data_IF_344747078060
#
_entry.id   IF_344747078060
#
_cell.length_a   1.000
_cell.length_b   1.000
_cell.length_c   1.000
_cell.angle_alpha   90.00
_cell.angle_beta   90.00
_cell.angle_gamma   90.00
#
_symmetry.space_group_name_H-M   'P 1'
#
loop_
_entity.id
_entity.type
_entity.pdbx_description
1 polymer ?
#
# COMPACT_ATOMS: atom_id res chain seq x y z
N UNK A 1 -26.75 11.14 17.67
CA UNK A 1 -26.22 10.30 16.91
C UNK A 1 -25.75 9.19 17.22
N UNK A 2 -25.26 8.24 16.02
CA UNK A 2 -24.45 6.97 15.90
C UNK A 2 -23.24 7.11 16.56
N UNK A 3 -22.88 5.85 17.68
CA UNK A 3 -21.44 6.10 18.21
C UNK A 3 -20.76 5.87 16.62
N UNK A 4 -19.85 6.22 16.95
CA UNK A 4 -18.86 6.11 15.87
C UNK A 4 -17.15 5.90 16.69
N UNK A 5 -16.66 4.84 15.80
CA UNK A 5 -15.13 4.41 16.07
C UNK A 5 -14.40 5.04 15.29
N UNK A 6 -13.57 5.91 15.75
CA UNK A 6 -11.93 7.00 15.06
C UNK A 6 -10.85 6.44 15.48
N UNK A 7 -10.25 6.32 14.83
CA UNK A 7 -8.19 6.56 15.09
C UNK A 7 -8.04 8.23 14.23
N UNK A 8 -7.50 8.71 15.74
CA UNK A 8 -7.37 9.77 15.69
C UNK A 8 -5.61 10.36 15.75
N UNK A 9 -5.52 11.61 14.93
CA UNK A 9 -4.32 11.77 15.18
C UNK A 9 -3.68 12.84 16.82
N UNK A 10 -2.41 12.66 16.65
CA UNK A 10 -2.05 13.72 17.76
C UNK A 10 -0.46 14.24 17.57
N UNK A 11 -0.56 15.64 17.16
CA UNK A 11 0.68 16.09 17.27
C UNK A 11 1.87 15.23 18.10
N UNK A 12 3.01 15.58 17.52
CA UNK A 12 3.87 14.63 18.55
C UNK A 12 4.36 15.46 19.56
N UNK A 13 4.23 17.24 19.53
CA UNK A 13 4.61 17.93 20.47
C UNK A 13 3.34 17.61 21.74
N UNK A 14 2.16 16.84 21.64
CA UNK A 14 1.37 16.62 22.63
C UNK A 14 1.66 15.25 23.20
N UNK A 15 1.77 14.50 22.18
CA UNK A 15 2.37 12.75 22.59
C UNK A 15 2.79 12.54 24.50
N UNK A 16 3.73 13.15 24.64
CA UNK A 16 4.23 12.88 25.75
C UNK A 16 3.29 13.68 27.31
N UNK A 17 2.42 14.47 26.56
CA UNK A 17 1.81 15.25 27.66
C UNK A 17 0.37 14.11 27.74
N UNK A 18 -0.21 13.81 26.63
CA UNK A 18 -1.42 13.15 26.81
C UNK A 18 -1.25 12.04 26.93
N UNK A 19 0.05 11.18 27.02
CA UNK A 19 0.23 9.99 27.80
C UNK A 19 0.28 10.25 29.22
N UNK A 20 0.20 11.04 29.79
CA UNK A 20 0.36 11.22 31.20
C UNK A 20 -1.42 11.26 32.26
N UNK A 21 -2.36 11.31 31.61
CA UNK A 21 -3.56 11.54 31.83
C UNK A 21 -4.40 11.31 31.10
N UNK A 22 -5.50 10.12 31.69
CA UNK A 22 -7.39 9.99 30.83
C UNK A 22 -8.04 11.42 30.71
N UNK A 23 -7.58 11.79 31.98
CA UNK A 23 -8.46 13.43 31.66
C UNK A 23 -7.90 14.54 30.47
N UNK A 24 -6.68 14.15 30.41
CA UNK A 24 -5.97 15.55 29.00
C UNK A 24 -5.95 14.59 27.75
N UNK A 25 -6.02 13.12 27.61
CA UNK A 25 -6.68 12.59 26.63
C UNK A 25 -8.52 12.72 26.10
N UNK A 26 -8.94 13.12 27.10
CA UNK A 26 -10.36 13.30 26.89
C UNK A 26 -10.83 14.76 26.88
N UNK A 27 -10.08 15.80 27.16
CA UNK A 27 -10.62 17.15 26.64
C UNK A 27 -9.43 17.41 25.51
N UNK A 28 -8.64 16.87 25.41
CA UNK A 28 -7.84 16.63 23.83
C UNK A 28 -8.86 16.40 22.82
N UNK A 29 -9.76 15.19 23.15
CA UNK A 29 -10.50 14.69 22.12
C UNK A 29 -11.99 15.67 21.95
N UNK A 30 -12.66 16.19 23.07
CA UNK A 30 -13.25 17.18 22.73
C UNK A 30 -13.71 18.46 23.12
N UNK A 31 -12.30 19.03 23.17
CA UNK A 31 -11.74 20.34 22.76
C UNK A 31 -11.12 20.53 21.54
N UNK A 32 -10.16 19.72 21.16
CA UNK A 32 -9.59 19.59 19.99
C UNK A 32 -9.59 19.42 18.69
N UNK A 33 -10.42 18.07 18.73
CA UNK A 33 -11.30 16.98 17.93
C UNK A 33 -12.50 17.27 17.95
N UNK A 34 -13.30 18.00 18.39
CA UNK A 34 -14.33 18.35 18.69
C UNK A 34 -15.74 16.80 18.87
N UNK A 35 -14.83 16.09 19.62
CA UNK A 35 -15.64 14.99 18.94
C UNK A 35 -16.37 14.68 20.45
N UNK A 36 -17.85 14.53 20.91
CA UNK A 36 -18.96 14.21 21.62
C UNK A 36 -18.97 13.03 22.26
N UNK A 37 -19.08 13.08 23.84
CA UNK A 37 -18.91 12.03 24.70
C UNK A 37 -17.81 10.83 24.45
N UNK A 38 -16.35 11.23 24.44
CA UNK A 38 -15.41 10.04 23.38
C UNK A 38 -14.96 9.23 24.29
N UNK A 39 -14.47 7.99 24.21
CA UNK A 39 -14.07 6.84 24.73
C UNK A 39 -13.05 6.22 24.33
N UNK A 40 -11.48 6.38 25.05
CA UNK A 40 -10.55 6.30 24.15
C UNK A 40 -9.68 4.99 24.80
N UNK A 41 -10.17 3.74 23.50
CA UNK A 41 -10.17 2.37 23.73
C UNK A 41 -8.18 1.87 23.51
N UNK A 42 -7.70 3.00 22.45
CA UNK A 42 -6.48 2.67 22.40
C UNK A 42 -5.62 3.74 22.50
N UNK A 43 -4.63 3.73 23.46
CA UNK A 43 -3.99 5.68 23.34
C UNK A 43 -3.15 5.64 22.78
N UNK A 44 -2.47 5.07 22.10
CA UNK A 44 -1.19 4.55 21.18
C UNK A 44 -1.47 3.67 20.12
N UNK A 45 -1.09 4.75 18.66
CA UNK A 45 -1.19 3.78 17.39
C UNK A 45 0.27 3.93 16.95
N UNK A 46 1.17 3.25 16.49
CA UNK A 46 2.98 3.80 16.00
C UNK A 46 2.78 3.66 14.58
N UNK A 47 3.55 4.53 14.04
CA UNK A 47 3.86 4.37 12.28
C UNK A 47 4.12 2.93 12.37
N UNK A 48 4.99 2.56 11.26
CA UNK A 48 4.82 1.26 10.84
C UNK A 48 4.08 0.51 11.54
N UNK A 49 2.83 0.37 12.79
CA UNK A 49 2.41 -0.38 13.10
C UNK A 49 1.43 -1.22 11.94
N UNK A 50 1.70 -2.51 12.23
CA UNK A 50 0.56 -3.80 11.12
C UNK A 50 -0.67 -3.60 11.14
N UNK A 51 -1.35 -2.78 10.02
CA UNK A 51 -3.34 -3.47 10.59
C UNK A 51 -3.25 -4.65 9.66
N UNK A 52 -4.05 -5.19 9.84
CA UNK A 52 -4.98 -6.52 8.92
C UNK A 52 -6.16 -5.60 9.01
N UNK A 53 -6.82 -5.34 7.51
CA UNK A 53 -8.15 -4.85 7.51
C UNK A 53 -8.72 -5.81 6.37
N UNK A 54 -9.83 -6.81 6.27
CA UNK A 54 -10.47 -7.57 5.64
C UNK A 54 -9.43 -8.51 4.93
N UNK A 55 -8.04 -8.55 5.78
CA UNK A 55 -7.42 -9.75 5.31
C UNK A 55 -6.02 -9.21 4.68
N UNK A 56 -6.39 -7.54 4.21
CA UNK A 56 -5.19 -7.04 3.67
C UNK A 56 -4.09 -6.28 4.76
N UNK A 57 -3.33 -6.80 4.31
CA UNK A 57 -2.09 -6.56 5.54
C UNK A 57 -0.92 -5.38 4.97
N UNK A 58 -1.14 -4.08 5.93
CA UNK A 58 -0.39 -2.58 5.63
C UNK A 58 0.09 -2.14 7.03
N UNK A 59 1.19 -1.60 6.29
CA UNK A 59 1.88 -0.70 7.41
C UNK A 59 1.29 1.00 7.49
N UNK A 60 0.87 1.38 8.61
CA UNK A 60 0.26 2.65 8.94
C UNK A 60 1.60 3.68 8.35
N UNK A 61 1.74 4.79 7.59
CA UNK A 61 3.10 5.35 7.65
C UNK A 61 2.54 6.74 7.24
N UNK A 62 1.50 7.42 7.99
CA UNK A 62 0.98 8.57 7.86
C UNK A 62 -0.52 8.97 7.72
N UNK A 63 -0.90 10.16 7.71
CA UNK A 63 -1.93 10.84 7.42
C UNK A 63 -2.25 11.70 6.21
N UNK A 64 -3.39 12.04 5.77
CA UNK A 64 -3.42 12.87 4.68
C UNK A 64 -4.80 13.43 5.13
N UNK A 65 -5.75 15.08 4.33
CA UNK A 65 -6.41 15.41 4.69
C UNK A 65 -7.92 14.26 5.00
N UNK A 66 -7.52 13.10 4.38
CA UNK A 66 -9.13 12.50 4.29
C UNK A 66 -8.77 11.09 4.66
N UNK A 67 -7.71 10.97 5.54
CA UNK A 67 -7.61 9.39 6.15
C UNK A 67 -5.77 9.15 6.47
N UNK A 68 -6.00 7.68 6.88
CA UNK A 68 -4.38 7.43 7.43
C UNK A 68 -4.29 6.57 5.90
N UNK A 69 -2.67 7.34 5.92
CA UNK A 69 -2.08 6.32 4.66
C UNK A 69 -1.25 5.23 4.93
N UNK A 70 -1.09 4.33 4.27
CA UNK A 70 -0.61 3.26 4.28
C UNK A 70 0.26 2.50 3.16
N UNK A 71 1.44 1.71 3.65
CA UNK A 71 1.88 1.05 2.65
C UNK A 71 1.68 -0.67 2.98
N UNK A 72 1.90 -0.87 1.70
CA UNK A 72 1.59 -2.46 1.17
C UNK A 72 2.32 -3.22 2.10
N UNK A 73 1.90 -4.52 2.95
CA UNK A 73 2.94 -5.38 3.73
C UNK A 73 2.24 -6.62 3.37
N UNK A 74 1.65 -6.99 2.68
CA UNK A 74 1.69 -8.31 1.72
C UNK A 74 2.74 -8.74 0.36
N UNK A 75 3.38 -9.54 1.04
CA UNK A 75 4.21 -10.07 0.17
C UNK A 75 4.09 -11.13 -1.22
N UNK A 76 4.71 -10.56 -2.28
CA UNK A 76 4.65 -10.69 -3.94
C UNK A 76 5.07 -11.64 -4.03
N UNK A 77 4.32 -12.83 -4.50
CA UNK A 77 5.05 -14.52 -4.19
C UNK A 77 4.32 -14.70 -6.07
N UNK A 78 5.61 -14.50 -6.99
CA UNK A 78 5.58 -15.46 -8.56
C UNK A 78 6.63 -15.98 -8.71
N UNK A 79 6.32 -16.93 -9.52
CA UNK A 79 7.46 -18.03 -10.18
C UNK A 79 8.78 -17.82 -10.31
N UNK A 80 9.95 -18.42 -10.08
CA UNK A 80 11.03 -18.23 -10.17
C UNK A 80 11.68 -18.22 -11.17
N UNK A 81 11.18 -17.76 -12.51
CA UNK A 81 11.03 -17.59 -13.86
C UNK A 81 10.95 -16.08 -13.86
N UNK A 82 9.60 -15.74 -13.43
CA UNK A 82 9.55 -14.45 -12.89
C UNK A 82 10.26 -13.54 -12.54
N UNK A 83 11.00 -13.86 -11.23
CA UNK A 83 11.71 -13.55 -10.56
C UNK A 83 13.22 -13.11 -11.62
N UNK A 84 13.34 -14.02 -12.13
CA UNK A 84 15.29 -13.20 -12.91
C UNK A 84 14.64 -12.06 -14.20
N UNK A 85 13.49 -12.63 -14.32
CA UNK A 85 13.01 -11.47 -15.41
C UNK A 85 12.84 -9.78 -14.82
N UNK A 86 12.21 -10.05 -13.42
CA UNK A 86 12.03 -8.61 -12.62
C UNK A 86 13.38 -8.15 -12.32
N UNK A 87 14.54 -8.65 -11.96
CA UNK A 87 15.39 -8.71 -11.45
C UNK A 87 16.05 -7.95 -13.00
N UNK A 88 15.79 -8.54 -14.47
CA UNK A 88 16.79 -7.37 -15.58
C UNK A 88 16.06 -6.08 -16.08
N UNK A 89 14.59 -6.17 -15.42
CA UNK A 89 13.87 -5.16 -15.42
C UNK A 89 14.13 -4.10 -14.55
N UNK A 90 14.39 -4.32 -13.13
CA UNK A 90 14.26 -3.39 -12.34
C UNK A 90 16.09 -2.80 -12.30
N UNK A 91 16.79 -3.55 -12.79
CA UNK A 91 18.16 -3.21 -13.32
C UNK A 91 18.01 -2.04 -14.09
N UNK A 92 17.24 -2.35 -15.28
CA UNK A 92 17.23 -1.52 -16.66
C UNK A 92 16.95 -0.21 -15.98
N UNK A 93 15.74 -0.34 -15.22
CA UNK A 93 14.69 0.90 -14.59
C UNK A 93 16.06 1.43 -13.83
N UNK A 94 16.28 0.70 -12.66
CA UNK A 94 17.53 1.55 -12.29
C UNK A 94 18.39 2.65 -12.82
N UNK A 95 19.01 1.95 -13.98
CA UNK A 95 20.10 2.33 -14.93
C UNK A 95 19.56 3.91 -16.38
N UNK A 96 18.38 3.76 -16.24
CA UNK A 96 17.29 4.57 -16.83
C UNK A 96 17.21 5.78 -16.04
N UNK A 97 17.22 5.67 -14.53
CA UNK A 97 16.77 6.56 -13.37
C UNK A 97 17.73 7.00 -13.43
N UNK A 98 18.67 6.83 -13.55
CA UNK A 98 20.45 7.72 -13.55
C UNK A 98 20.97 8.03 -15.11
N UNK A 99 20.86 7.33 -16.41
CA UNK A 99 21.06 7.76 -17.16
C UNK A 99 19.73 7.33 -18.25
N UNK A 100 19.31 8.65 -18.97
CA UNK A 100 18.22 8.47 -20.15
C UNK A 100 18.52 7.62 -20.99
N UNK A 101 20.10 8.11 -21.36
CA UNK A 101 20.30 7.35 -22.61
C UNK A 101 20.68 5.50 -22.27
N UNK A 102 20.34 5.15 -20.81
CA UNK A 102 20.50 3.68 -20.92
C UNK A 102 19.83 2.57 -21.96
N UNK A 103 20.23 1.46 -22.26
CA UNK A 103 19.60 0.88 -23.04
C UNK A 103 19.56 -0.73 -22.01
N UNK A 104 18.73 -1.34 -23.01
CA UNK A 104 18.12 -2.72 -22.54
C UNK A 104 19.44 -3.64 -23.13
N UNK A 105 20.05 -4.28 -21.86
CA UNK A 105 20.84 -5.11 -22.51
C UNK A 105 20.24 -6.50 -22.99
N UNK A 106 21.04 -6.96 -24.60
CA UNK A 106 20.54 -7.72 -25.74
C UNK A 106 20.67 -9.43 -24.94
N UNK A 107 21.63 -9.46 -24.17
CA UNK A 107 22.04 -10.65 -24.04
C UNK A 107 20.89 -11.24 -22.65
N UNK A 108 20.27 -10.41 -22.37
CA UNK A 108 19.51 -10.52 -21.12
C UNK A 108 18.06 -10.34 -21.02
N UNK A 109 17.52 -9.51 -22.10
CA UNK A 109 16.55 -8.75 -23.07
C UNK A 109 15.17 -9.95 -22.62
N UNK A 110 14.74 -9.94 -21.91
CA UNK A 110 13.10 -10.22 -21.87
C UNK A 110 12.59 -11.03 -23.60
N UNK A 111 11.71 -11.72 -23.93
CA UNK A 111 11.31 -11.98 -24.97
C UNK A 111 9.84 -11.19 -24.23
N UNK A 112 8.92 -11.30 -25.59
CA UNK A 112 7.77 -10.58 -25.80
C UNK A 112 7.08 -11.29 -24.90
N UNK A 113 6.90 -12.63 -25.16
CA UNK A 113 5.93 -13.84 -24.44
C UNK A 113 6.42 -13.26 -22.89
N UNK A 114 7.82 -13.21 -22.51
CA UNK A 114 7.83 -13.17 -21.03
C UNK A 114 7.28 -11.80 -20.69
N UNK A 115 7.36 -11.01 -21.14
CA UNK A 115 6.81 -9.63 -20.60
C UNK A 115 5.57 -9.74 -20.68
N UNK A 116 4.81 -10.32 -21.31
CA UNK A 116 3.24 -10.34 -21.35
C UNK A 116 2.72 -11.34 -20.01
N UNK A 117 3.72 -12.74 -20.12
CA UNK A 117 3.32 -13.52 -18.84
C UNK A 117 3.71 -12.39 -17.80
N UNK A 118 4.86 -11.64 -17.56
CA UNK A 118 4.93 -10.81 -16.17
C UNK A 118 3.99 -10.11 -15.95
N UNK A 119 3.31 -9.28 -16.94
CA UNK A 119 2.17 -8.59 -17.12
C UNK A 119 0.69 -9.17 -16.52
N UNK A 120 0.85 -10.49 -17.26
CA UNK A 120 -0.55 -11.08 -16.79
C UNK A 120 -0.56 -11.62 -15.40
N UNK A 121 0.83 -11.96 -14.74
CA UNK A 121 0.90 -12.56 -13.25
C UNK A 121 0.26 -11.58 -12.84
N UNK A 122 0.91 -10.03 -12.52
CA UNK A 122 0.79 -8.98 -11.70
C UNK A 122 -0.91 -8.42 -11.92
N UNK A 123 -1.77 -8.54 -13.51
CA UNK A 123 -2.60 -8.50 -13.17
C UNK A 123 -3.72 -9.48 -11.76
N UNK A 124 -3.29 -10.70 -12.57
CA UNK A 124 -3.90 -12.02 -11.73
C UNK A 124 -4.19 -11.89 -10.40
N UNK A 125 -2.79 -11.43 -9.55
CA UNK A 125 -2.85 -10.44 -8.60
C UNK A 125 -3.37 -9.80 -8.20
N UNK A 126 -3.59 -8.96 -8.79
CA UNK A 126 -4.32 -7.44 -8.07
C UNK A 126 -6.13 -7.76 -8.18
N UNK A 127 -6.17 -8.64 -9.41
CA UNK A 127 -8.12 -9.13 -9.43
C UNK A 127 -8.48 -10.71 -8.40
N UNK A 128 -7.55 -11.30 -8.23
CA UNK A 128 -7.74 -12.44 -7.60
C UNK A 128 -7.12 -13.54 -6.52
N UNK A 129 -5.71 -12.46 -5.51
CA UNK A 129 -5.47 -12.86 -4.77
C UNK A 129 -5.83 -11.67 -3.55
N UNK A 130 -5.13 -11.55 -2.51
CA UNK A 130 -5.42 -10.66 -1.13
C UNK A 130 -5.35 -9.59 -1.74
N UNK A 131 -4.57 -8.50 -3.10
CA UNK A 131 -4.48 -7.44 -3.21
C UNK A 131 -6.24 -6.86 -3.57
N UNK A 132 -7.12 -7.65 -4.63
CA UNK A 132 -8.05 -7.13 -4.83
C UNK A 132 -8.90 -6.32 -3.53
N UNK A 133 -9.06 -6.72 -1.98
CA UNK A 133 -9.58 -5.54 -1.09
C UNK A 133 -8.99 -4.36 -1.41
N UNK A 134 -8.00 -4.05 -1.85
CA UNK A 134 -7.56 -2.78 -2.10
C UNK A 134 -6.96 -1.69 -2.88
N UNK A 135 -6.75 -3.04 -4.01
CA UNK A 135 -6.14 -2.09 -5.45
C UNK A 135 -6.78 -3.00 -6.35
N UNK A 136 -7.66 -3.20 -6.52
CA UNK A 136 -8.82 -4.07 -7.39
C UNK A 136 -9.38 -2.77 -8.20
N UNK A 137 -9.52 -1.65 -8.32
CA UNK A 137 -9.49 -0.32 -8.83
C UNK A 137 -8.65 -0.09 -10.22
N UNK A 138 -7.47 -0.92 -9.95
CA UNK A 138 -6.68 -0.81 -11.40
C UNK A 138 -6.27 -1.50 -12.06
N UNK A 139 -7.28 -2.56 -11.65
CA UNK A 139 -7.94 -4.24 -12.97
C UNK A 139 -7.79 -3.69 -14.01
N UNK A 140 -9.06 -2.48 -14.31
CA UNK A 140 -9.83 -2.34 -15.44
C UNK A 140 -8.72 -1.29 -16.29
N UNK A 141 -7.96 -0.87 -15.65
CA UNK A 141 -6.94 0.28 -16.15
C UNK A 141 -6.07 -0.49 -16.89
N UNK A 142 -5.56 -1.17 -16.51
CA UNK A 142 -4.29 -2.14 -16.36
C UNK A 142 -4.96 -3.27 -17.85
N UNK A 143 -6.24 -3.90 -17.83
CA UNK A 143 -6.75 -4.77 -18.81
C UNK A 143 -6.49 -3.92 -20.07
N UNK A 144 -7.08 -2.96 -19.94
CA UNK A 144 -7.60 -1.75 -20.93
C UNK A 144 -6.00 -1.69 -21.75
N UNK A 145 -5.13 -1.45 -20.63
CA UNK A 145 -3.78 -0.68 -21.28
C UNK A 145 -2.72 -2.11 -21.44
N UNK A 146 -3.24 -3.19 -21.41
CA UNK A 146 -2.74 -3.83 -22.35
C UNK A 146 -2.23 -4.10 -23.75
N UNK A 147 -3.65 -4.12 -24.50
CA UNK A 147 -3.19 -3.27 -25.85
C UNK A 147 -2.16 -1.91 -26.27
N UNK A 148 -2.03 -1.47 -25.49
CA UNK A 148 -1.01 -0.39 -25.38
C UNK A 148 0.39 -1.05 -25.39
N UNK A 149 0.31 -1.70 -24.09
CA UNK A 149 1.76 -2.13 -23.21
C UNK A 149 2.43 -3.06 -24.49
N UNK A 150 1.69 -4.16 -25.82
CA UNK A 150 2.45 -5.18 -26.11
C UNK A 150 2.44 -4.42 -27.56
N UNK A 151 2.36 -3.47 -27.72
CA UNK A 151 3.23 -2.04 -29.10
C UNK A 151 4.09 -1.52 -28.45
N UNK A 152 4.53 -1.09 -27.29
CA UNK A 152 5.82 -0.47 -26.69
C UNK A 152 6.96 -1.04 -26.79
N UNK A 153 7.92 -0.34 -27.48
CA UNK A 153 9.28 -1.06 -26.81
C UNK A 153 9.84 -1.93 -25.80
N UNK A 154 10.73 -2.68 -25.53
CA UNK A 154 11.04 -3.39 -24.73
C UNK A 154 11.43 -2.70 -23.52
N UNK A 155 12.14 -1.50 -23.52
CA UNK A 155 12.22 -0.55 -22.72
C UNK A 155 10.91 0.12 -21.90
N UNK A 156 10.18 0.27 -22.55
CA UNK A 156 9.26 0.73 -21.91
C UNK A 156 7.86 -0.12 -21.49
N UNK A 157 8.30 -1.66 -21.97
CA UNK A 157 7.23 -2.56 -21.28
C UNK A 157 8.06 -2.28 -19.61
N UNK A 158 9.48 -2.35 -19.65
CA UNK A 158 10.56 -2.47 -18.53
C UNK A 158 9.71 -1.40 -17.63
N UNK A 159 9.91 -0.24 -18.57
CA UNK A 159 9.51 1.29 -17.40
C UNK A 159 7.71 0.61 -16.70
N UNK A 160 7.24 0.29 -17.49
CA UNK A 160 5.22 -0.14 -17.29
C UNK A 160 5.57 -1.22 -16.08
N UNK A 161 5.88 -2.33 -16.63
CA UNK A 161 5.94 -3.08 -15.35
C UNK A 161 6.86 -3.21 -14.36
N UNK A 162 7.77 -1.71 -14.13
CA UNK A 162 8.51 -1.64 -13.23
C UNK A 162 7.20 -1.21 -11.74
N UNK A 163 6.73 -0.34 -13.10
CA UNK A 163 4.95 0.85 -12.20
C UNK A 163 4.00 0.34 -12.13
N UNK A 164 3.65 -1.11 -12.38
CA UNK A 164 3.17 -2.28 -11.65
C UNK A 164 3.57 -2.91 -10.28
N UNK A 165 4.65 -3.03 -10.47
CA UNK A 165 5.40 -3.50 -9.44
C UNK A 165 5.19 -3.17 -8.21
N UNK A 166 5.48 -1.39 -8.56
CA UNK A 166 5.37 -0.38 -7.53
C UNK A 166 3.96 -0.53 -6.66
N UNK A 167 2.72 -1.45 -7.63
CA UNK A 167 1.79 -1.47 -6.83
C UNK A 167 1.73 -2.27 -5.78
N UNK A 168 2.87 -3.27 -5.05
CA UNK A 168 2.76 -4.43 -4.45
C UNK A 168 3.96 -4.10 -3.54
N UNK A 169 4.42 -2.68 -3.39
CA UNK A 169 5.73 -2.63 -2.58
C UNK A 169 5.31 -1.93 -1.42
N UNK A 170 6.44 -2.34 -0.33
CA UNK A 170 6.29 -1.64 1.30
C UNK A 170 6.79 -0.52 0.99
N UNK A 171 5.92 0.54 0.29
CA UNK A 171 6.77 1.82 0.22
C UNK A 171 5.62 2.58 -0.34
N UNK A 172 5.27 4.07 0.38
CA UNK A 172 4.59 4.62 0.06
C UNK A 172 4.33 5.35 -1.17
N UNK A 173 4.67 5.41 -2.40
CA UNK A 173 5.37 5.51 -4.02
C UNK A 173 4.20 4.97 -4.72
N UNK A 174 3.18 6.05 -5.21
CA UNK A 174 1.90 5.24 -6.41
C UNK A 174 3.04 5.41 -7.73
N UNK A 175 2.02 4.44 -8.60
CA UNK A 175 2.39 3.64 -9.79
C UNK A 175 2.38 4.91 -10.81
N UNK A 176 2.82 4.81 -11.78
CA UNK A 176 2.65 6.38 -12.55
C UNK A 176 2.35 5.34 -13.92
N UNK A 177 1.08 5.06 -14.25
CA UNK A 177 0.66 4.05 -15.63
C UNK A 177 0.11 5.26 -16.59
N UNK A 178 0.37 6.03 -16.64
CA UNK A 178 0.65 7.03 -18.27
C UNK A 178 1.16 6.09 -18.93
N UNK A 179 1.83 5.42 -19.48
CA UNK A 179 2.42 4.77 -20.56
C UNK A 179 1.54 3.99 -21.40
N UNK A 180 0.39 3.56 -20.53
CA UNK A 180 -0.70 2.35 -20.98
C UNK A 180 -1.98 3.54 -20.85
N UNK A 181 -2.05 4.71 -20.44
CA UNK A 181 -3.07 5.88 -20.71
C UNK A 181 -3.61 5.42 -19.69
N UNK A 182 -3.51 4.59 -17.82
CA UNK A 182 -3.76 4.65 -17.06
C UNK A 182 -3.18 6.02 -16.27
N UNK A 183 -3.78 6.30 -14.94
CA UNK A 183 -3.34 7.36 -13.68
C UNK A 183 -2.03 7.56 -13.67
N UNK A 184 -1.44 8.87 -13.18
CA UNK A 184 -0.02 8.67 -13.20
C UNK A 184 0.36 8.92 -11.33
N UNK A 185 -0.45 8.76 -10.47
CA UNK A 185 -1.08 7.91 -9.18
C UNK A 185 -1.59 7.00 -9.15
N UNK A 186 -1.11 5.82 -9.12
CA UNK A 186 -1.96 4.65 -9.16
C UNK A 186 -1.73 3.86 -7.74
N UNK A 187 -2.92 3.25 -6.81
CA UNK A 187 -2.00 1.84 -5.77
C UNK A 187 -2.11 2.75 -4.91
N UNK A 188 -2.73 4.21 -4.12
CA UNK A 188 -2.40 4.70 -2.68
C UNK A 188 -3.49 4.28 -2.06
N UNK A 189 -2.73 3.63 -1.06
CA UNK A 189 -3.16 3.11 -0.03
C UNK A 189 -4.05 4.27 1.20
N UNK A 190 -5.36 4.42 1.18
CA UNK A 190 -5.67 5.55 2.24
C UNK A 190 -6.82 4.75 2.83
N UNK A 191 -7.35 4.82 3.92
CA UNK A 191 -8.31 4.30 5.03
C UNK A 191 -8.97 5.21 5.44
N UNK A 192 -9.86 5.91 5.63
CA UNK A 192 -11.05 6.84 6.33
C UNK A 192 -10.38 7.15 7.84
N UNK A 193 -10.75 7.87 8.75
CA UNK A 193 -9.89 7.71 10.26
C UNK A 193 -11.64 7.14 11.37
N UNK A 194 -12.39 6.98 10.50
CA UNK A 194 -13.61 6.27 10.48
C UNK A 194 -14.01 4.91 10.40
N UNK A 195 -13.69 3.96 11.25
CA UNK A 195 -13.42 2.23 10.86
C UNK A 195 -14.85 1.88 11.45
N UNK A 196 -16.11 2.27 11.92
CA UNK A 196 -17.25 1.52 12.15
C UNK A 196 -17.40 1.04 11.12
N UNK A 197 -17.40 1.29 9.55
CA UNK A 197 -18.12 0.52 8.39
C UNK A 197 -17.15 -0.59 8.18
N UNK A 198 -16.30 -1.08 8.65
CA UNK A 198 -14.84 -1.75 8.03
C UNK A 198 -15.56 -2.95 8.67
N UNK A 199 -15.49 -3.92 8.05
CA UNK A 199 -15.88 -5.56 8.45
C UNK A 199 -14.90 -6.14 9.79
N UNK A 200 -13.73 -6.14 9.42
CA UNK A 200 -12.59 -6.32 9.92
C UNK A 200 -11.22 -5.99 10.25
N UNK A 201 -11.14 -5.33 11.31
CA UNK A 201 -9.90 -4.47 11.30
C UNK A 201 -8.80 -4.81 12.78
N UNK A 202 -7.82 -5.01 12.43
CA UNK A 202 -6.55 -5.13 13.83
C UNK A 202 -5.27 -4.88 13.76
N UNK A 203 -4.98 -4.73 14.77
CA UNK A 203 -3.58 -4.32 15.24
C UNK A 203 -2.85 -5.54 15.10
N UNK A 204 -1.61 -5.47 14.29
CA UNK A 204 -1.08 -7.22 14.73
C UNK A 204 0.96 -6.45 14.91
N UNK A 205 0.44 -6.64 16.37
CA UNK A 205 2.35 -6.76 17.02
C UNK A 205 2.99 -8.07 17.07
N UNK A 206 4.05 -7.71 15.95
CA UNK A 206 4.71 -8.56 15.53
C UNK A 206 6.28 -8.83 16.70
N UNK A 207 7.05 -9.33 17.34
CA UNK A 207 8.56 -9.29 17.61
C UNK A 207 9.19 -8.96 16.59
N UNK A 208 10.58 -8.82 17.37
CA UNK A 208 11.94 -8.53 16.19
C UNK A 208 11.71 -9.22 15.40
N UNK A 209 11.40 -10.80 14.89
CA UNK A 209 11.15 -11.65 13.94
C UNK A 209 10.76 -12.00 13.23
N UNK A 210 8.86 -11.70 13.99
CA UNK A 210 7.93 -12.06 13.29
C UNK A 210 7.64 -13.68 14.18
N UNK A 211 7.93 -14.21 14.58
CA UNK A 211 7.62 -15.26 14.90
C UNK A 211 6.44 -15.32 16.06
N UNK A 212 6.38 -14.03 17.19
CA UNK A 212 5.46 -14.31 18.03
C UNK A 212 4.62 -13.06 17.40
N UNK A 213 3.08 -13.03 17.72
CA UNK A 213 2.36 -12.25 17.01
C UNK A 213 1.38 -12.07 18.35
N UNK A 214 0.28 -10.49 18.73
CA UNK A 214 -0.33 -10.23 19.51
C UNK A 214 -1.63 -9.41 18.41
N UNK A 215 -2.46 -9.79 17.92
CA UNK A 215 -3.52 -9.38 17.50
C UNK A 215 -4.51 -8.92 18.60
N UNK A 216 -4.68 -7.59 18.11
CA UNK A 216 -5.68 -6.32 18.71
C UNK A 216 -7.06 -6.45 17.96
N UNK A 217 -8.17 -7.03 18.20
CA UNK A 217 -8.87 -6.41 17.29
C UNK A 217 -9.88 -4.89 17.62
N UNK A 218 -10.00 -4.24 16.27
CA UNK A 218 -10.12 -2.86 16.90
C UNK A 218 -11.83 -2.07 17.03
N UNK A 219 -12.62 -3.34 16.56
CA UNK A 219 -13.78 -3.40 16.89
C UNK A 219 -14.32 -4.23 18.12
N UNK A 220 -13.89 -4.70 18.83
CA UNK A 220 -14.19 -5.18 20.37
C UNK A 220 -13.27 -4.78 21.08
N UNK A 221 -12.31 -4.10 21.51
CA UNK A 221 -12.19 -3.16 22.47
C UNK A 221 -12.55 -2.11 22.70
#
# INVERSE_FOLDING_TARGET
GERKRTIEFVPVFLAKSLEKSVELRRRYCEEELGLVNPDVRLSKIKINTLFDVDGFKMHLSGRSSNGLLFKGANQLVVPYKMEKIIKVISKYCFDYKENKEAVLSEKNRPTEEMFEELFDILVSKLEYAVYEKRLSAQVPKLKNGKIIFVELSAEEKCIVLMEILHLFQCASQSANLKLINGPGHAGILIMGFDISGLSNVHIINQSITGFYEQVIDLKTI
#
